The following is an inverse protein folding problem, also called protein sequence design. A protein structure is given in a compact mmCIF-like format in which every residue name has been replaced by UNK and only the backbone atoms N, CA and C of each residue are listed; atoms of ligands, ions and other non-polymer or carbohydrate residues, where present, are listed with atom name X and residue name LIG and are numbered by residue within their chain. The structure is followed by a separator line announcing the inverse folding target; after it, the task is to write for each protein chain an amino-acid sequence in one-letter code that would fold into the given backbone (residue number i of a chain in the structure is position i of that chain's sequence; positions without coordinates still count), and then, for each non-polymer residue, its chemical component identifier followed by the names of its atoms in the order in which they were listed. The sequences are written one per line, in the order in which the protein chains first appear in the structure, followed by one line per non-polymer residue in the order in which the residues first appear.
data_IF_291992965067
#
_entry.id   IF_291992965067
#
_cell.length_a   1.000
_cell.length_b   1.000
_cell.length_c   1.000
_cell.angle_alpha   90.00
_cell.angle_beta   90.00
_cell.angle_gamma   90.00
#
_symmetry.space_group_name_H-M   'P 1'
#
loop_
_entity.id
_entity.type
_entity.pdbx_description
1 polymer ?
#
# COMPACT_ATOMS: atom_id res chain seq x y z
N UNK A 1 4.17 9.37 17.72
CA UNK A 1 3.51 10.16 18.03
C UNK A 1 2.25 9.81 17.18
N UNK A 2 1.32 9.28 17.85
CA UNK A 2 0.41 8.82 17.93
C UNK A 2 -0.78 10.06 17.16
N UNK A 3 -1.13 9.82 15.88
CA UNK A 3 -2.60 10.42 15.41
C UNK A 3 -3.82 10.03 15.26
N UNK A 4 -4.33 10.73 16.34
CA UNK A 4 -5.80 9.96 16.66
C UNK A 4 -6.78 10.18 15.68
N UNK A 5 -7.41 9.33 15.26
CA UNK A 5 -8.50 9.69 14.06
C UNK A 5 -9.05 8.59 14.73
N UNK A 6 -10.73 9.07 15.34
CA UNK A 6 -11.92 8.45 15.40
C UNK A 6 -11.56 6.75 15.42
N UNK A 7 -11.25 6.58 16.72
CA UNK A 7 -10.70 4.92 17.09
C UNK A 7 -9.56 4.26 16.36
N UNK A 8 -8.88 4.44 15.05
CA UNK A 8 -8.00 4.15 15.13
C UNK A 8 -6.26 4.70 15.58
N UNK A 9 -5.95 3.75 16.03
CA UNK A 9 -4.75 4.12 16.83
C UNK A 9 -3.87 3.41 15.44
N UNK A 10 -3.22 3.73 14.68
CA UNK A 10 -2.04 3.61 13.61
C UNK A 10 -0.81 3.54 14.70
N UNK A 11 -0.45 1.99 15.23
CA UNK A 11 1.01 1.69 15.73
C UNK A 11 1.84 1.86 14.61
N UNK A 12 3.07 1.87 15.05
CA UNK A 12 4.03 2.56 15.02
C UNK A 12 4.90 0.91 13.80
N UNK A 13 4.32 -0.06 14.70
CA UNK A 13 5.21 -1.51 14.47
C UNK A 13 3.93 -2.74 14.10
N UNK A 14 2.60 -2.20 14.02
CA UNK A 14 1.46 -3.00 14.23
C UNK A 14 1.27 -3.94 15.72
N UNK A 15 0.31 -4.70 15.62
CA UNK A 15 -0.03 -5.16 16.99
C UNK A 15 0.10 -7.01 17.15
N UNK A 16 0.31 -7.80 18.21
CA UNK A 16 0.99 -9.09 18.19
C UNK A 16 -0.48 -9.54 17.66
N UNK A 17 -1.44 -9.58 18.00
CA UNK A 17 -3.02 -9.86 17.80
C UNK A 17 -3.99 -9.11 17.15
N UNK A 18 -4.79 -9.47 16.09
CA UNK A 18 -5.96 -9.36 15.50
C UNK A 18 -6.77 -7.72 16.84
N UNK A 19 -6.55 -6.90 16.40
CA UNK A 19 -7.42 -5.55 17.46
C UNK A 19 -8.87 -5.25 16.66
N UNK A 20 -8.82 -5.82 14.78
CA UNK A 20 -9.96 -5.79 13.98
C UNK A 20 -9.80 -6.93 13.05
N UNK A 21 -11.07 -7.16 12.68
CA UNK A 21 -11.09 -7.95 11.73
C UNK A 21 -10.20 -7.46 10.35
N UNK A 22 -9.65 -8.71 10.31
CA UNK A 22 -8.50 -8.60 9.36
C UNK A 22 -8.93 -8.40 7.68
N UNK A 23 -8.80 -7.79 6.68
CA UNK A 23 -9.35 -7.11 5.78
C UNK A 23 -10.98 -6.74 5.55
N UNK A 24 -11.04 -6.14 7.03
CA UNK A 24 -12.09 -4.55 6.80
C UNK A 24 -11.70 -3.57 6.43
N UNK A 25 -12.75 -2.81 5.65
CA UNK A 25 -11.98 -1.79 5.36
C UNK A 25 -12.89 -0.54 6.43
N UNK A 26 -12.22 0.66 6.75
CA UNK A 26 -12.15 1.93 7.72
C UNK A 26 -11.98 2.84 6.48
N UNK A 27 -12.95 3.71 6.41
CA UNK A 27 -13.35 5.29 6.30
C UNK A 27 -12.39 6.19 7.33
N UNK A 28 -11.93 7.12 7.16
CA UNK A 28 -11.54 8.42 8.20
C UNK A 28 -12.42 9.58 7.49
N UNK A 29 -13.08 10.20 8.40
CA UNK A 29 -13.33 11.83 8.34
C UNK A 29 -12.93 12.71 7.04
N UNK A 30 -11.68 12.58 6.98
CA UNK A 30 -11.01 13.28 5.67
C UNK A 30 -10.94 12.21 4.64
N UNK A 31 -11.99 11.11 4.16
CA UNK A 31 -12.19 10.60 2.76
C UNK A 31 -10.88 9.51 2.29
N UNK A 32 -10.24 9.18 3.64
CA UNK A 32 -9.26 8.15 3.28
C UNK A 32 -9.84 7.12 3.95
N UNK A 33 -9.21 5.71 3.38
CA UNK A 33 -9.80 4.46 3.55
C UNK A 33 -8.65 3.65 3.65
N UNK A 34 -8.83 2.81 4.43
CA UNK A 34 -8.06 1.71 5.42
C UNK A 34 -7.79 0.80 5.20
N UNK A 35 -7.19 -0.70 5.06
CA UNK A 35 -7.62 -1.96 5.13
C UNK A 35 -7.02 -2.61 6.47
N UNK A 36 -7.42 -2.98 7.37
CA UNK A 36 -6.57 -3.92 8.45
C UNK A 36 -6.29 -5.17 7.48
N UNK A 37 -5.04 -5.52 8.08
CA UNK A 37 -4.30 -6.59 7.23
C UNK A 37 -3.54 -7.03 8.36
N UNK A 38 -3.19 -8.53 8.15
CA UNK A 38 -1.89 -9.05 8.40
C UNK A 38 -0.57 -9.16 8.03
N UNK A 39 0.65 -8.50 8.55
CA UNK A 39 2.07 -8.74 7.64
C UNK A 39 2.44 -10.10 7.66
N UNK A 40 3.13 -10.23 6.36
CA UNK A 40 4.02 -11.25 6.18
C UNK A 40 5.11 -10.96 5.44
N UNK A 41 6.59 -11.20 6.22
CA UNK A 41 7.66 -10.61 5.12
C UNK A 41 8.17 -11.52 4.29
N UNK A 42 6.99 -13.36 3.91
CA UNK A 42 7.59 -14.25 3.57
C UNK A 42 9.13 -14.24 3.80
N UNK A 43 9.83 -14.09 2.65
CA UNK A 43 11.67 -14.31 2.45
C UNK A 43 12.19 -13.36 3.01
N UNK A 44 11.65 -12.37 3.66
CA UNK A 44 12.69 -11.47 4.61
C UNK A 44 12.41 -9.73 4.02
N UNK A 45 11.75 -9.61 3.08
CA UNK A 45 11.50 -8.35 2.90
C UNK A 45 10.65 -7.70 4.01
N UNK A 46 10.95 -7.02 4.44
CA UNK A 46 10.40 -6.37 6.14
C UNK A 46 9.68 -4.86 5.02
N UNK A 47 8.30 -4.50 6.10
CA UNK A 47 7.75 -3.90 5.20
C UNK A 47 8.10 -2.49 5.98
N UNK A 48 7.90 -1.39 4.73
CA UNK A 48 9.06 0.30 5.23
C UNK A 48 7.57 1.00 4.88
N UNK A 49 7.78 1.89 5.51
CA UNK A 49 6.69 2.71 5.48
C UNK A 49 6.42 3.57 4.14
N UNK A 50 5.34 4.37 3.73
CA UNK A 50 5.04 4.68 1.67
C UNK A 50 5.79 3.63 1.08
N UNK A 51 5.69 2.38 1.68
CA UNK A 51 6.00 1.32 0.04
C UNK A 51 4.79 0.99 -0.05
N UNK A 52 4.30 0.71 -0.94
CA UNK A 52 3.37 -0.32 -1.49
C UNK A 52 3.43 -1.61 -1.40
N UNK A 53 2.13 -2.20 -1.11
CA UNK A 53 2.48 -3.70 -0.48
C UNK A 53 1.25 -4.52 -1.56
N UNK A 54 1.66 -6.05 -1.10
CA UNK A 54 1.02 -6.77 -2.05
C UNK A 54 0.31 -7.92 -1.79
N UNK A 55 -1.03 -8.27 -2.08
CA UNK A 55 -1.83 -9.30 -1.38
C UNK A 55 -1.34 -10.36 -1.28
N UNK A 56 -0.55 -11.50 -0.51
CA UNK A 56 -0.30 -12.69 -0.76
C UNK A 56 -1.15 -13.70 -0.30
N UNK A 57 -2.27 -13.51 0.50
CA UNK A 57 -3.08 -14.30 0.82
C UNK A 57 -4.66 -13.94 0.91
N UNK A 58 -5.62 -14.70 0.43
CA UNK A 58 -6.87 -13.98 0.89
C UNK A 58 -7.86 -15.50 1.32
N UNK A 59 -8.47 -15.45 1.97
CA UNK A 59 -9.64 -16.33 2.85
C UNK A 59 -10.25 -15.85 3.26
N UNK A 60 -11.21 -15.14 3.09
CA UNK A 60 -12.11 -14.06 4.49
C UNK A 60 -12.94 -15.06 4.96
N UNK A 61 -13.49 -16.22 4.74
CA UNK A 61 -14.27 -17.18 5.49
C UNK A 61 -13.82 -17.96 6.77
N UNK A 62 -12.39 -17.48 6.61
CA UNK A 62 -11.27 -18.34 7.48
C UNK A 62 -10.45 -16.80 8.05
N UNK A 63 -11.05 -15.70 8.25
CA UNK A 63 -10.47 -14.62 8.61
C UNK A 63 -8.72 -14.45 7.82
N UNK A 64 -8.77 -14.69 6.81
CA UNK A 64 -7.36 -14.52 5.99
C UNK A 64 -7.20 -13.46 5.15
N UNK A 65 -6.23 -12.40 5.40
CA UNK A 65 -6.21 -11.28 4.54
C UNK A 65 -4.82 -11.30 4.78
N UNK A 66 -3.51 -11.43 3.93
CA UNK A 66 -2.06 -11.68 4.38
C UNK A 66 -1.92 -10.36 3.33
N UNK A 67 -0.45 -9.92 3.76
CA UNK A 67 -0.16 -8.97 2.41
C UNK A 67 1.86 -8.86 2.69
N UNK A 68 2.50 -8.74 1.68
CA UNK A 68 3.64 -9.08 1.61
C UNK A 68 4.14 -7.61 0.90
N UNK A 69 5.61 -7.13 1.31
CA UNK A 69 5.84 -5.95 0.99
C UNK A 69 6.83 -6.81 -0.32
N UNK A 70 6.71 -8.09 -0.78
CA UNK A 70 7.76 -9.09 -1.69
C UNK A 70 6.52 -9.04 -2.74
N UNK A 71 6.66 -8.52 -4.18
CA UNK A 71 5.91 -8.84 -5.21
C UNK A 71 5.94 -9.95 -5.20
N UNK A 72 7.04 -11.03 -5.41
CA UNK A 72 7.31 -12.26 -5.67
C UNK A 72 6.14 -13.43 -4.74
N UNK A 73 5.81 -12.82 -3.69
CA UNK A 73 4.78 -13.20 -3.03
C UNK A 73 3.37 -13.14 -3.79
N UNK A 74 3.45 -12.03 -4.25
CA UNK A 74 2.11 -12.20 -4.75
C UNK A 74 1.87 -13.06 -6.04
N UNK A 75 2.49 -13.87 -6.19
CA UNK A 75 3.11 -15.00 -7.87
C UNK A 75 3.62 -13.95 -8.79
N UNK A 76 4.46 -13.02 -8.36
CA UNK A 76 4.56 -11.94 -9.28
C UNK A 76 3.47 -11.54 -10.31
N UNK A 77 2.61 -10.80 -9.31
CA UNK A 77 1.26 -10.43 -9.91
C UNK A 77 1.63 -8.60 -9.48
N UNK A 78 1.45 -7.62 -10.17
CA UNK A 78 1.53 -6.39 -10.03
C UNK A 78 -0.11 -5.59 -9.93
N UNK A 79 -0.94 -6.42 -10.60
CA UNK A 79 -2.16 -6.36 -10.03
C UNK A 79 -2.18 -6.79 -9.07
N UNK A 80 -2.08 -7.27 -7.72
CA UNK A 80 -1.72 -7.72 -6.70
C UNK A 80 -1.88 -6.72 -5.44
N UNK A 81 -1.33 -5.02 -6.05
CA UNK A 81 -1.40 -3.94 -4.98
C UNK A 81 -2.94 -4.27 -4.03
N UNK A 82 -2.32 -4.09 -3.44
CA UNK A 82 -3.53 -3.77 -1.62
C UNK A 82 -3.94 -2.02 -1.49
N UNK A 83 -2.49 -1.62 -1.17
CA UNK A 83 -2.50 -0.48 -0.55
C UNK A 83 -0.87 0.00 -0.68
N UNK A 84 -1.27 1.40 0.51
CA UNK A 84 0.52 1.56 1.30
C UNK A 84 0.80 1.34 2.44
N UNK A 85 1.80 1.03 2.89
CA UNK A 85 2.24 1.06 4.22
C UNK A 85 1.68 2.10 4.96
N UNK A 86 1.31 2.45 6.30
CA UNK A 86 1.46 3.82 6.69
C UNK A 86 2.84 3.68 8.08
N UNK A 87 2.88 2.45 8.15
CA UNK A 87 4.37 2.48 9.41
C UNK A 87 4.91 1.15 8.91
N UNK A 88 6.34 0.50 9.34
CA UNK A 88 7.30 -0.74 9.53
C UNK A 88 6.98 -1.16 10.15
N UNK A 89 5.52 -2.51 9.48
CA UNK A 89 4.86 -3.22 10.31
C UNK A 89 5.94 -4.44 10.38
N UNK A 90 6.43 -5.31 12.33
CA UNK A 90 6.70 -6.40 12.12
C UNK A 90 6.41 -7.45 11.45
N UNK A 91 7.17 -8.96 11.20
CA UNK A 91 6.36 -9.70 10.33
C UNK A 91 5.23 -10.42 11.54
N UNK A 92 4.47 -11.34 10.71
CA UNK A 92 3.08 -11.62 11.89
C UNK A 92 2.31 -10.61 12.67
N UNK A 93 2.70 -9.44 12.56
CA UNK A 93 1.81 -8.70 13.25
C UNK A 93 0.59 -7.85 12.61
N UNK A 94 -0.23 -7.30 12.67
CA UNK A 94 -1.52 -6.67 12.57
C UNK A 94 -1.41 -5.39 12.19
N UNK A 95 -2.02 -4.16 11.15
CA UNK A 95 -1.83 -2.79 10.99
C UNK A 95 -2.70 -2.48 9.95
N UNK A 96 -2.22 -1.15 9.67
CA UNK A 96 -3.33 -0.55 8.82
C UNK A 96 -2.35 -0.19 7.43
N UNK A 97 -3.19 -0.09 6.19
CA UNK A 97 -2.25 -0.11 5.12
C UNK A 97 -3.90 1.10 4.48
N UNK A 98 -3.02 2.05 3.59
CA UNK A 98 -3.90 3.12 2.98
C UNK A 98 -4.27 2.42 1.68
N UNK A 99 -5.89 2.43 1.07
CA UNK A 99 -5.67 2.03 -0.03
C UNK A 99 -6.86 3.34 -0.84
N UNK A 100 -7.07 4.14 -0.26
CA UNK A 100 -7.80 5.29 -0.68
C UNK A 100 -7.55 6.70 -0.52
N UNK A 101 -7.56 7.67 -1.08
CA UNK A 101 -7.90 8.81 -0.71
C UNK A 101 -5.85 9.31 -1.24
N UNK A 102 -5.60 10.63 -0.14
CA UNK A 102 -4.44 11.44 -0.72
C UNK A 102 -3.22 10.61 0.06
N UNK A 103 -2.07 10.09 -0.34
CA UNK A 103 -0.85 9.21 0.69
C UNK A 103 -0.09 10.10 -0.49
N UNK A 104 1.08 11.09 0.87
CA UNK A 104 2.33 11.73 0.29
C UNK A 104 3.18 10.88 0.70
N UNK A 105 4.13 10.98 -0.14
CA UNK A 105 5.78 10.39 0.00
C UNK A 105 5.82 8.68 -0.13
N UNK A 106 4.73 8.50 -1.64
CA UNK A 106 4.97 6.97 -1.44
C UNK A 106 5.97 7.00 -2.32
N UNK A 107 6.99 5.75 -2.06
CA UNK A 107 8.14 5.37 -3.00
C UNK A 107 8.14 5.31 -4.00
N UNK A 108 9.26 5.79 -4.65
CA UNK A 108 9.35 5.65 -6.10
C UNK A 108 10.34 4.38 -6.51
N UNK A 109 10.67 4.43 -7.71
CA UNK A 109 11.77 3.69 -8.64
C UNK A 109 13.05 4.84 -8.88
N UNK A 110 12.74 6.20 -8.22
CA UNK A 110 13.52 7.20 -8.92
C UNK A 110 14.05 7.43 -10.12
N UNK A 111 13.43 6.86 -10.66
CA UNK A 111 13.46 7.34 -12.80
C UNK A 111 13.17 8.99 -12.42
N UNK A 112 12.51 9.65 -11.57
CA UNK A 112 12.57 11.45 -11.70
C UNK A 112 11.17 11.41 -13.06
N UNK A 113 10.55 10.74 -13.23
CA UNK A 113 9.66 10.75 -14.48
C UNK A 113 8.38 10.68 -14.32
N UNK A 114 7.53 10.64 -12.96
CA UNK A 114 6.15 10.70 -12.62
C UNK A 114 5.72 12.16 -12.68
N UNK A 115 5.03 12.38 -13.50
CA UNK A 115 4.49 13.84 -13.16
C UNK A 115 3.02 14.03 -12.75
N UNK A 116 3.04 15.12 -12.56
CA UNK A 116 1.59 15.47 -11.83
C UNK A 116 0.32 15.39 -12.84
N UNK A 117 -0.67 14.44 -12.55
CA UNK A 117 -1.79 13.88 -13.56
C UNK A 117 -1.57 12.48 -14.07
N UNK A 118 -0.26 11.89 -14.05
CA UNK A 118 -0.18 10.59 -14.47
C UNK A 118 -0.65 9.82 -13.62
N UNK A 119 -1.10 8.53 -13.78
CA UNK A 119 -1.15 7.09 -13.50
C UNK A 119 0.16 6.16 -12.99
N UNK A 120 0.16 6.27 -11.32
CA UNK A 120 1.04 5.27 -11.06
C UNK A 120 0.55 3.59 -10.83
N UNK A 121 1.75 3.11 -11.16
CA UNK A 121 1.36 1.61 -10.87
C UNK A 121 2.45 1.06 -10.22
N UNK A 122 2.03 0.12 -9.58
CA UNK A 122 3.39 -1.14 -9.47
C UNK A 122 4.63 -0.92 -10.47
N UNK A 123 6.15 -0.52 -9.48
CA UNK A 123 6.91 -0.82 -10.25
C UNK A 123 7.59 -2.60 -10.38
N UNK A 124 8.43 -2.96 -11.14
CA UNK A 124 8.91 -4.17 -11.32
C UNK A 124 9.98 -4.43 -9.88
N UNK A 125 10.21 -3.43 -8.97
CA UNK A 125 11.24 -3.57 -7.53
C UNK A 125 9.83 -2.93 -6.60
N UNK A 126 10.21 -3.82 -5.63
CA UNK A 126 9.59 -4.50 -4.32
C UNK A 126 9.14 -2.82 -3.14
N UNK A 127 7.95 -2.26 -3.44
CA UNK A 127 7.37 -1.59 -2.40
C UNK A 127 7.49 -0.09 -3.05
N UNK A 128 6.98 -0.30 -4.69
CA UNK A 128 7.97 1.00 -5.45
C UNK A 128 7.04 1.32 -6.11
N UNK A 129 6.35 2.61 -6.65
CA UNK A 129 5.88 2.79 -7.78
C UNK A 129 6.61 3.47 -9.38
N UNK A 130 5.97 3.34 -10.09
CA UNK A 130 6.49 3.96 -11.56
C UNK A 130 5.86 4.80 -12.34
N UNK A 131 5.72 5.17 -12.87
CA UNK A 131 4.56 5.79 -14.17
C UNK A 131 3.96 4.69 -15.17
N UNK A 132 2.97 5.18 -15.18
CA UNK A 132 2.50 4.40 -16.77
C UNK A 132 2.82 5.10 -17.59
N UNK A 133 3.15 4.47 -18.81
CA UNK A 133 3.50 5.29 -20.15
C UNK A 133 2.48 5.70 -20.43
N UNK A 134 2.97 6.75 -20.99
CA UNK A 134 2.10 7.75 -21.79
C UNK A 134 1.45 7.05 -23.40
N UNK A 135 -0.04 7.05 -23.51
CA UNK A 135 -0.47 6.43 -24.69
C UNK A 135 -0.21 4.85 -24.48
N UNK A 136 -0.15 4.08 -23.61
CA UNK A 136 -0.32 2.82 -23.18
C UNK A 136 -1.92 2.54 -22.48
N UNK A 137 -2.54 1.49 -22.99
CA UNK A 137 -3.40 1.01 -22.08
C UNK A 137 -2.90 0.41 -20.71
N UNK A 138 -3.26 0.65 -19.28
CA UNK A 138 -3.27 -0.45 -18.14
C UNK A 138 -2.81 -1.19 -18.13
N UNK A 139 -2.32 -2.15 -18.11
CA UNK A 139 -1.64 -3.47 -18.12
C UNK A 139 -1.62 -3.82 -16.73
N UNK A 140 -1.35 -3.10 -16.20
CA UNK A 140 -1.04 -3.34 -14.30
C UNK A 140 -2.29 -2.32 -13.58
N UNK A 141 -3.01 -3.14 -12.42
CA UNK A 141 -3.76 -2.09 -11.30
C UNK A 141 -3.16 -0.90 -11.16
N UNK A 142 -3.96 0.34 -11.57
CA UNK A 142 -3.43 1.64 -11.24
C UNK A 142 -3.46 1.38 -9.53
N UNK A 143 -2.79 2.27 -9.19
CA UNK A 143 -2.69 2.22 -7.23
C UNK A 143 -3.02 3.71 -7.24
N UNK A 144 -2.38 4.81 -7.96
CA UNK A 144 -3.03 5.84 -7.58
C UNK A 144 -2.69 7.11 -8.78
N UNK A 145 -3.33 8.71 -8.96
CA UNK A 145 -2.96 9.17 -9.86
C UNK A 145 -1.94 10.16 -9.09
N UNK A 146 -1.04 10.88 -9.58
CA UNK A 146 0.38 11.95 -9.00
C UNK A 146 -0.34 12.84 -8.39
N UNK A 147 0.07 13.35 -7.56
CA UNK A 147 -0.57 14.74 -7.13
C UNK A 147 0.10 16.33 -7.57
N UNK A 148 1.92 15.65 -7.91
CA UNK A 148 2.49 16.73 -8.10
C UNK A 148 3.84 15.93 -8.60
N UNK A 149 4.77 16.13 -9.24
CA UNK A 149 5.83 15.90 -10.06
C UNK A 149 6.93 14.59 -8.87
N UNK A 150 7.06 13.62 -9.32
CA UNK A 150 8.01 13.23 -8.83
C UNK A 150 9.50 13.58 -8.32
N UNK A 151 10.17 13.34 -7.18
CA UNK A 151 11.03 13.71 -6.80
C UNK A 151 11.97 12.47 -7.13
N UNK A 152 13.51 12.36 -7.10
CA UNK A 152 14.03 10.77 -7.23
C UNK A 152 13.91 10.00 -6.31
N UNK A 153 12.74 9.86 -5.49
CA UNK A 153 12.58 9.09 -4.44
C UNK A 153 11.12 8.61 -4.27
N UNK A 154 9.90 9.86 -4.30
CA UNK A 154 9.06 9.33 -3.37
C UNK A 154 8.35 11.09 -4.26
N UNK A 155 6.77 10.20 -4.57
CA UNK A 155 5.87 10.94 -4.73
C UNK A 155 4.29 11.32 -4.07
N UNK A 156 3.49 12.20 -4.40
CA UNK A 156 2.37 11.78 -3.51
C UNK A 156 1.05 11.29 -4.73
N UNK A 157 0.60 10.86 -4.13
CA UNK A 157 -0.40 10.10 -4.91
C UNK A 157 -1.91 10.58 -4.27
N UNK A 158 -3.00 10.23 -4.79
CA UNK A 158 -4.04 10.02 -4.61
C UNK A 158 -4.46 8.76 -4.71
N UNK A 159 -4.92 7.72 -3.92
CA UNK A 159 -5.05 6.34 -4.04
C UNK A 159 -6.20 5.73 -4.43
N UNK A 160 -6.05 4.64 -5.24
CA UNK A 160 -7.27 4.13 -6.26
C UNK A 160 -7.62 2.81 -5.74
N UNK A 161 -6.79 2.12 -5.03
CA UNK A 161 -7.08 1.12 -4.60
C UNK A 161 -8.32 0.05 -4.03
N UNK A 162 -9.35 1.34 -3.20
CA UNK A 162 -10.32 0.19 -2.70
C UNK A 162 -11.00 -0.36 -3.41
N UNK A 163 -11.57 -2.10 -3.17
CA UNK A 163 -12.39 -2.86 -3.33
C UNK A 163 -12.16 -3.58 -1.95
#
# INVERSE_FOLDING_TARGET
MSQQIGHIEFDTMGHESPQHTVGALFESPDGKTYRYVKFDDGAAVAAVAKNVCYIKAIDLANGVYTISSDYADAGSLRNFVDGVFLSALTDGYYGFVQTYGECKGVTTDGGGDIVKGDFAIAAAANGQVDRMIAGTAPTYKVVGLALADDGLATVDLFLLLAQ
#
